data_IF_052977227014
#
_entry.id   IF_052977227014
#
_cell.length_a   1.000
_cell.length_b   1.000
_cell.length_c   1.000
_cell.angle_alpha   90.00
_cell.angle_beta   90.00
_cell.angle_gamma   90.00
#
_symmetry.space_group_name_H-M   'P 1'
#
loop_
_entity.id
_entity.type
_entity.pdbx_description
1 polymer ?
#
# COMPACT_ATOMS: atom_id res chain seq x y z
N UNK A 1 -22.73 -9.09 -0.61
CA UNK A 1 -21.88 -8.36 0.23
C UNK A 1 -20.28 -8.67 0.87
N UNK A 2 -20.19 -10.51 0.54
CA UNK A 2 -19.20 -10.89 0.77
C UNK A 2 -17.99 -10.55 -0.01
N UNK A 3 -18.27 -10.68 -1.29
CA UNK A 3 -17.17 -11.19 -2.55
C UNK A 3 -16.51 -9.40 -2.69
N UNK A 4 -17.30 -8.36 -2.09
CA UNK A 4 -16.56 -6.92 -2.07
C UNK A 4 -15.73 -6.59 -0.82
N UNK A 5 -16.14 -7.60 0.31
CA UNK A 5 -15.16 -7.45 1.62
C UNK A 5 -13.91 -8.39 1.36
N UNK A 6 -14.16 -9.67 0.70
CA UNK A 6 -12.92 -10.32 0.06
C UNK A 6 -12.19 -9.81 -0.94
N UNK A 7 -12.60 -9.15 -1.99
CA UNK A 7 -11.67 -8.78 -2.61
C UNK A 7 -11.02 -7.40 -2.13
N UNK A 8 -11.68 -6.85 -1.18
CA UNK A 8 -10.93 -5.99 -0.54
C UNK A 8 -9.87 -6.24 0.69
N UNK A 9 -9.83 -7.66 0.83
CA UNK A 9 -8.90 -8.02 1.68
C UNK A 9 -7.78 -8.30 0.61
N UNK A 10 -8.21 -9.46 -0.54
CA UNK A 10 -7.24 -9.28 -1.50
C UNK A 10 -6.17 -8.67 -1.81
N UNK A 11 -7.05 -7.08 -2.17
CA UNK A 11 -6.33 -6.18 -2.64
C UNK A 11 -5.61 -5.65 -1.62
N UNK A 12 -5.99 -5.49 -0.37
CA UNK A 12 -5.05 -4.92 0.69
C UNK A 12 -4.03 -5.74 1.21
N UNK A 13 -3.89 -6.98 1.01
CA UNK A 13 -3.04 -8.08 1.21
C UNK A 13 -1.77 -8.09 -0.04
N UNK A 14 -1.95 -7.80 -1.45
CA UNK A 14 -1.19 -7.29 -2.24
C UNK A 14 -0.49 -5.86 -2.16
N UNK A 15 -1.17 -5.16 -1.40
CA UNK A 15 -0.79 -3.64 -1.35
C UNK A 15 0.05 -3.89 0.00
N UNK A 16 0.02 -4.86 0.90
CA UNK A 16 0.99 -4.91 1.93
C UNK A 16 2.11 -5.72 1.49
N UNK A 17 2.17 -6.80 1.03
CA UNK A 17 3.41 -6.96 0.33
C UNK A 17 3.79 -5.99 -0.84
N UNK A 18 3.22 -5.47 -1.74
CA UNK A 18 4.10 -4.29 -2.62
C UNK A 18 4.91 -3.49 -1.43
N UNK A 19 4.34 -3.36 -0.32
CA UNK A 19 4.88 -1.92 0.78
C UNK A 19 6.07 -2.56 1.05
N UNK A 20 6.04 -3.99 1.41
CA UNK A 20 7.28 -4.86 2.19
C UNK A 20 8.58 -4.69 1.05
N UNK A 21 8.18 -5.16 0.12
CA UNK A 21 9.02 -5.23 -0.85
C UNK A 21 9.79 -3.85 -1.39
N UNK A 22 9.23 -3.01 -1.33
CA UNK A 22 9.02 -1.20 -1.28
C UNK A 22 10.35 -0.93 -0.43
N UNK A 23 10.14 -1.33 0.85
CA UNK A 23 11.06 -0.83 1.96
C UNK A 23 12.33 -1.38 1.87
N UNK A 24 12.16 -2.60 1.28
CA UNK A 24 13.41 -3.44 1.01
C UNK A 24 14.16 -3.14 0.36
N UNK A 25 13.50 -2.50 -1.03
CA UNK A 25 14.37 -1.78 -1.87
C UNK A 25 14.81 -0.82 -1.53
N UNK A 26 14.24 0.23 -0.86
CA UNK A 26 14.78 1.53 -0.57
C UNK A 26 15.63 1.57 0.91
N UNK A 27 15.91 0.59 1.30
CA UNK A 27 16.92 0.04 2.25
C UNK A 27 17.66 -0.34 1.45
N UNK A 28 18.02 -1.16 -0.02
CA UNK A 28 18.95 -1.56 -0.49
C UNK A 28 19.87 -0.34 -1.54
N UNK A 29 18.95 0.79 -1.47
CA UNK A 29 19.29 1.70 -2.27
C UNK A 29 20.24 2.95 -1.71
N UNK A 30 19.60 2.76 -0.31
CA UNK A 30 19.98 3.57 0.77
C UNK A 30 21.74 3.31 1.24
N UNK A 31 21.26 1.43 1.53
CA UNK A 31 22.59 1.08 1.87
C UNK A 31 23.89 1.64 0.83
N UNK A 32 23.48 1.44 0.15
CA UNK A 32 24.63 1.81 -1.06
C UNK A 32 24.69 3.25 -1.09
N UNK A 33 24.35 4.38 -0.24
CA UNK A 33 24.20 5.70 -0.75
C UNK A 33 24.18 6.33 -2.05
N UNK A 34 23.05 5.04 -3.04
CA UNK A 34 23.19 5.88 -4.50
C UNK A 34 21.35 6.44 -4.63
N UNK A 35 21.25 7.45 -4.37
CA UNK A 35 20.46 8.60 -3.97
C UNK A 35 19.77 8.76 -5.91
N UNK A 36 20.15 7.87 -7.23
CA UNK A 36 20.04 8.03 -7.89
C UNK A 36 17.81 7.87 -8.34
N UNK A 37 17.80 8.06 -9.82
CA UNK A 37 16.14 8.23 -10.17
C UNK A 37 15.60 6.77 -9.73
N UNK A 38 16.13 5.88 -9.39
CA UNK A 38 15.13 4.75 -8.73
C UNK A 38 15.35 4.27 -7.88
N UNK A 39 15.52 5.53 -6.85
CA UNK A 39 15.53 5.38 -5.61
C UNK A 39 14.60 6.72 -5.35
N UNK A 40 14.30 7.41 -6.12
CA UNK A 40 12.85 8.70 -6.29
C UNK A 40 12.03 7.94 -6.84
N UNK A 41 12.11 6.97 -7.92
CA UNK A 41 10.78 6.32 -8.43
C UNK A 41 10.13 5.17 -7.47
N UNK A 42 11.26 4.58 -6.53
CA UNK A 42 10.80 3.55 -5.57
C UNK A 42 9.75 4.51 -4.53
N UNK A 43 10.28 5.59 -3.92
CA UNK A 43 9.68 6.47 -3.25
C UNK A 43 8.70 7.26 -3.58
N UNK A 44 8.28 7.53 -5.14
CA UNK A 44 6.96 7.37 -5.44
C UNK A 44 6.13 6.47 -5.57
N UNK A 45 6.26 5.69 -6.24
CA UNK A 45 5.78 4.37 -5.54
C UNK A 45 4.94 3.85 -4.05
N UNK A 46 6.46 3.99 -3.30
CA UNK A 46 5.66 3.50 -2.00
C UNK A 46 4.69 4.63 -1.36
N UNK A 47 4.67 6.45 -1.98
CA UNK A 47 3.77 7.21 -1.72
C UNK A 47 2.62 6.96 -2.12
N UNK A 48 2.33 6.25 -3.65
CA UNK A 48 1.25 5.65 -4.25
C UNK A 48 0.68 4.50 -3.12
N UNK A 49 1.27 3.39 -3.15
CA UNK A 49 0.96 1.88 -2.25
C UNK A 49 0.15 2.71 -1.00
N UNK A 50 1.09 3.51 -0.09
CA UNK A 50 0.77 3.95 1.07
C UNK A 50 -0.50 4.37 1.21
N UNK A 51 -1.04 5.55 -0.11
CA UNK A 51 -2.53 6.45 -0.21
C UNK A 51 -3.19 4.74 -1.14
N UNK A 52 -3.22 4.09 -1.48
CA UNK A 52 -4.10 2.68 -2.43
C UNK A 52 -4.67 2.23 -0.44
N UNK A 53 -3.67 1.84 0.12
CA UNK A 53 -3.87 1.16 1.41
C UNK A 53 -5.03 2.29 2.49
N UNK A 54 -4.49 3.24 2.81
CA UNK A 54 -5.32 4.22 2.95
C UNK A 54 -6.45 4.47 2.78
N UNK A 55 -7.08 4.72 1.28
CA UNK A 55 -7.90 4.81 0.39
C UNK A 55 -8.70 3.51 1.03
N UNK A 56 -8.30 2.41 0.88
CA UNK A 56 -8.84 0.91 0.94
C UNK A 56 -9.73 0.78 2.00
N UNK A 57 -8.82 0.89 3.39
CA UNK A 57 -9.01 1.03 5.30
C UNK A 57 -10.37 2.15 5.74
N UNK A 58 -9.74 3.76 4.89
CA UNK A 58 -11.02 4.64 5.34
C UNK A 58 -12.55 4.61 4.74
N UNK A 59 -12.29 3.54 3.69
CA UNK A 59 -13.44 3.01 2.73
C UNK A 59 -14.08 1.94 3.50
N UNK A 60 -13.13 0.83 3.72
CA UNK A 60 -13.80 -0.09 5.12
C UNK A 60 -14.49 0.46 6.16
N UNK A 61 -13.59 1.47 6.75
CA UNK A 61 -14.15 2.27 7.96
C UNK A 61 -15.42 2.63 7.71
N UNK A 62 -15.61 3.69 6.97
CA UNK A 62 -16.85 3.67 6.44
C UNK A 62 -17.90 3.41 6.42
N UNK A 63 -17.99 2.18 5.48
CA UNK A 63 -18.58 0.94 5.36
C UNK A 63 -19.13 0.42 6.53
N UNK A 64 -18.20 -0.08 8.03
CA UNK A 64 -18.24 -0.09 8.65
C UNK A 64 -19.02 0.45 9.65
N UNK A 65 -18.63 1.89 9.85
CA UNK A 65 -19.51 3.23 10.49
C UNK A 65 -20.91 3.42 10.20
N UNK A 66 -21.49 3.46 8.99
CA UNK A 66 -22.53 3.85 8.47
C UNK A 66 -23.90 2.45 8.68
N UNK A 67 -23.12 1.68 8.87
CA UNK A 67 -24.33 0.30 9.28
C UNK A 67 -24.81 -0.36 8.35
N UNK A 68 -23.49 -0.37 7.27
CA UNK A 68 -24.18 -1.39 6.02
C UNK A 68 -22.88 -3.05 5.82
N UNK A 69 -23.08 -3.16 7.06
CA UNK A 69 -22.70 -4.12 7.41
C UNK A 69 -22.62 -4.35 9.23
#
# INVERSE_FOLDING_TARGET
>A
MSATLETHRYFLTLLIWSLILEIIVIAYYAGKGDFGFYLQLTAIMMLITVLGIWAIVSKIRREIREGYL
#
